data_IF_240244236482
#
_entry.id   IF_240244236482
#
_cell.length_a   1.000
_cell.length_b   1.000
_cell.length_c   1.000
_cell.angle_alpha   90.00
_cell.angle_beta   90.00
_cell.angle_gamma   90.00
#
_symmetry.space_group_name_H-M   'P 1'
#
loop_
_entity.id
_entity.type
_entity.pdbx_description
1 polymer ?
#
# COMPACT_ATOMS: atom_id res chain seq x y z
N UNK A 1 -8.57 8.56 7.99
CA UNK A 1 -8.54 7.12 8.24
C UNK A 1 -7.97 6.56 6.99
N UNK A 2 -6.58 5.92 6.88
CA UNK A 2 -6.00 5.35 5.75
C UNK A 2 -6.24 3.72 5.66
N UNK A 3 -6.55 3.10 5.26
CA UNK A 3 -6.20 1.30 4.44
C UNK A 3 -5.06 0.85 5.47
N UNK A 4 -4.07 1.80 5.82
CA UNK A 4 -2.66 1.04 6.82
C UNK A 4 -3.24 0.88 8.06
N UNK A 5 -3.97 2.24 8.96
CA UNK A 5 -4.41 1.80 9.86
C UNK A 5 -5.84 1.24 10.10
N UNK A 6 -6.48 1.23 9.28
CA UNK A 6 -7.50 -0.35 9.54
C UNK A 6 -6.98 -1.52 9.86
N UNK A 7 -6.33 -1.99 9.06
CA UNK A 7 -5.49 -3.00 8.94
C UNK A 7 -4.65 -3.41 10.07
N UNK A 8 -3.92 -1.90 10.76
CA UNK A 8 -3.14 -2.07 11.81
C UNK A 8 -4.16 -2.43 13.17
N UNK A 9 -5.64 -1.78 13.31
CA UNK A 9 -6.25 -1.73 13.99
C UNK A 9 -6.84 -3.33 13.98
N UNK A 10 -6.99 -3.43 12.78
CA UNK A 10 -7.96 -5.27 12.80
C UNK A 10 -6.69 -6.07 13.46
N UNK A 11 -5.08 -5.87 13.12
CA UNK A 11 -4.16 -6.95 13.66
C UNK A 11 -4.07 -7.15 15.18
N UNK A 12 -4.31 -5.33 15.74
CA UNK A 12 -4.25 -5.08 17.01
C UNK A 12 -5.32 -6.00 17.58
N UNK A 13 -6.61 -6.56 17.22
CA UNK A 13 -7.81 -6.77 17.76
C UNK A 13 -7.68 -8.33 18.11
N UNK A 14 -7.31 -8.88 16.70
CA UNK A 14 -6.86 -10.29 16.52
C UNK A 14 -5.82 -10.49 17.83
N UNK A 15 -4.63 -10.18 17.61
CA UNK A 15 -3.36 -10.32 18.69
C UNK A 15 -4.56 -10.37 20.20
N UNK A 16 -5.18 -9.40 20.22
CA UNK A 16 -5.79 -9.20 21.76
C UNK A 16 -6.62 -10.06 22.07
N UNK A 17 -7.68 -10.56 20.84
CA UNK A 17 -8.58 -11.90 21.33
C UNK A 17 -7.63 -12.84 21.35
N UNK A 18 -7.06 -13.18 20.28
CA UNK A 18 -5.90 -14.77 20.83
C UNK A 18 -5.46 -14.30 22.21
N UNK A 19 -4.75 -13.42 22.61
CA UNK A 19 -3.97 -13.80 24.30
C UNK A 19 -5.08 -13.42 25.58
N UNK A 20 -6.15 -12.75 24.48
CA UNK A 20 -7.64 -13.26 25.84
C UNK A 20 -7.68 -14.66 26.17
N UNK A 21 -7.96 -15.44 24.90
CA UNK A 21 -8.04 -17.01 25.18
C UNK A 21 -7.41 -17.71 25.60
N UNK A 22 -5.87 -17.00 25.08
CA UNK A 22 -4.40 -18.18 26.72
C UNK A 22 -4.74 -17.37 27.75
N UNK A 23 -5.30 -16.38 28.00
CA UNK A 23 -5.65 -15.68 29.39
C UNK A 23 -6.84 -16.59 29.97
N UNK A 24 -7.77 -16.89 29.27
CA UNK A 24 -8.70 -17.81 30.14
C UNK A 24 -8.18 -19.27 30.12
N UNK A 25 -7.71 -19.81 29.56
CA UNK A 25 -6.72 -21.40 29.25
C UNK A 25 -5.35 -21.09 30.65
N UNK A 26 -5.46 -19.62 30.93
CA UNK A 26 -4.28 -20.01 31.80
C UNK A 26 -4.60 -19.76 33.81
N UNK A 27 -3.85 -19.91 34.80
CA UNK A 27 -4.47 -19.60 36.43
C UNK A 27 -4.04 -18.01 36.55
N UNK A 28 -4.07 -17.04 35.50
CA UNK A 28 -3.67 -15.64 35.78
C UNK A 28 -5.08 -15.24 36.92
N UNK A 29 -4.53 -14.34 38.18
CA UNK A 29 -5.85 -14.24 38.74
C UNK A 29 -5.86 -12.79 39.02
N UNK A 30 -5.09 -11.73 37.51
CA UNK A 30 -5.47 -10.49 37.71
C UNK A 30 -5.72 -9.97 36.21
N UNK A 31 -7.42 -10.48 35.34
CA UNK A 31 -7.72 -9.78 34.09
C UNK A 31 -7.36 -8.92 34.17
N UNK A 32 -7.96 -7.56 35.17
CA UNK A 32 -7.32 -6.41 34.57
C UNK A 32 -6.18 -5.54 34.25
N UNK A 33 -5.30 -6.24 35.31
CA UNK A 33 -3.50 -6.44 34.69
C UNK A 33 -3.19 -6.67 33.54
N UNK A 34 -3.65 -8.10 32.98
CA UNK A 34 -3.58 -8.50 32.10
C UNK A 34 -3.76 -7.82 30.30
N UNK A 35 -5.11 -7.27 30.58
CA UNK A 35 -5.58 -6.22 29.68
C UNK A 35 -4.69 -5.13 29.73
N UNK A 36 -4.45 -4.86 30.52
CA UNK A 36 -3.40 -3.57 30.27
C UNK A 36 -1.84 -3.59 29.77
N UNK A 37 -1.79 -4.65 29.98
CA UNK A 37 0.15 -5.02 29.56
C UNK A 37 -0.24 -5.40 27.82
N UNK A 38 -1.51 -6.30 27.30
CA UNK A 38 -1.40 -7.07 26.41
C UNK A 38 -1.81 -5.96 25.37
N UNK A 39 -2.86 -4.64 25.42
CA UNK A 39 -3.17 -3.09 24.84
C UNK A 39 -1.62 -2.51 25.24
N UNK A 40 -0.64 -2.48 25.47
CA UNK A 40 0.31 -1.72 25.81
C UNK A 40 1.51 -2.42 24.38
N UNK A 41 2.07 -3.85 25.19
CA UNK A 41 2.14 -4.39 24.25
C UNK A 41 2.17 -5.11 22.74
N UNK A 42 0.62 -5.00 22.45
CA UNK A 42 0.22 -5.02 21.17
C UNK A 42 0.96 -3.89 20.30
N UNK A 43 0.49 -2.45 20.90
CA UNK A 43 0.15 -1.35 20.35
C UNK A 43 1.96 -0.82 19.89
N UNK A 44 2.92 -1.45 20.83
CA UNK A 44 4.54 -1.04 20.61
C UNK A 44 4.93 -1.82 19.73
N UNK A 45 4.35 -3.50 19.59
CA UNK A 45 5.36 -4.12 19.06
C UNK A 45 4.69 -4.13 17.16
N UNK A 46 3.46 -3.48 17.32
CA UNK A 46 2.59 -3.27 15.87
C UNK A 46 2.50 -1.94 15.19
N UNK A 47 3.04 -0.46 15.86
CA UNK A 47 3.33 0.98 15.40
C UNK A 47 4.08 0.69 14.24
N UNK A 48 5.18 -0.03 14.38
CA UNK A 48 6.17 0.43 13.44
C UNK A 48 5.74 -0.62 11.76
N UNK A 49 4.95 -0.97 12.39
CA UNK A 49 4.73 -1.86 10.65
C UNK A 49 3.96 -1.16 9.85
N UNK A 50 3.88 -1.28 8.20
CA UNK A 50 3.74 -0.70 7.49
C UNK A 50 3.78 -2.34 6.43
N UNK A 51 1.82 -2.31 6.24
CA UNK A 51 1.31 -3.47 5.34
C UNK A 51 1.76 -2.82 3.65
N UNK A 52 2.19 -1.52 4.00
CA UNK A 52 2.40 -1.44 1.99
C UNK A 52 4.09 -0.92 2.26
N UNK A 53 4.56 -1.89 1.03
CA UNK A 53 6.04 -1.89 1.01
C UNK A 53 6.94 -0.39 0.90
N UNK A 54 7.50 0.18 2.05
CA UNK A 54 8.71 0.98 1.40
C UNK A 54 10.31 -0.07 1.08
N UNK A 55 10.13 0.44 -0.22
CA UNK A 55 11.89 0.75 0.01
C UNK A 55 11.84 0.71 -1.82
N UNK A 56 11.02 1.40 -3.31
CA UNK A 56 11.62 1.72 -4.20
C UNK A 56 12.96 2.65 -3.99
N UNK A 57 14.12 2.05 -4.41
CA UNK A 57 15.27 3.00 -4.68
C UNK A 57 15.10 4.38 -4.95
N UNK A 58 15.18 5.00 -4.48
CA UNK A 58 15.07 6.98 -4.83
C UNK A 58 15.86 7.06 -5.73
N UNK A 59 15.71 6.74 -6.75
CA UNK A 59 16.29 7.05 -8.00
C UNK A 59 15.39 8.12 -8.67
N UNK A 60 16.03 9.39 -9.04
CA UNK A 60 15.31 10.40 -9.65
C UNK A 60 15.20 10.06 -10.74
N UNK A 61 13.56 10.09 -11.51
CA UNK A 61 13.59 10.04 -12.58
C UNK A 61 14.06 10.26 -13.79
N UNK A 62 14.99 11.67 -13.86
CA UNK A 62 15.91 11.61 -15.22
C UNK A 62 16.62 10.87 -14.97
N UNK A 63 17.17 9.84 -13.96
CA UNK A 63 18.04 9.27 -14.09
C UNK A 63 17.91 7.62 -13.87
N UNK A 64 15.95 7.22 -14.62
CA UNK A 64 15.79 6.05 -14.24
C UNK A 64 15.65 5.54 -15.75
N UNK A 65 15.83 4.40 -15.94
CA UNK A 65 15.21 3.89 -17.16
C UNK A 65 14.21 4.54 -17.62
N UNK A 66 13.87 4.20 -18.80
CA UNK A 66 12.84 4.73 -19.70
C UNK A 66 12.10 3.56 -20.08
N UNK A 67 12.42 2.34 -19.45
CA UNK A 67 12.09 1.04 -20.24
C UNK A 67 10.34 1.07 -19.02
N UNK A 68 9.29 0.57 -19.74
CA UNK A 68 8.01 -0.18 -18.73
C UNK A 68 8.89 -1.12 -18.09
N UNK A 69 8.20 -1.81 -17.19
CA UNK A 69 8.48 -3.18 -16.62
C UNK A 69 6.65 -3.41 -16.00
N UNK A 70 6.61 -4.89 -15.78
CA UNK A 70 5.63 -5.41 -15.48
C UNK A 70 5.37 -6.10 -13.74
N UNK A 71 4.25 -5.04 -13.03
CA UNK A 71 4.59 -5.32 -11.53
C UNK A 71 3.62 -5.09 -10.98
N UNK A 72 3.05 -6.76 -11.09
CA UNK A 72 1.65 -7.14 -10.25
C UNK A 72 0.57 -6.93 -11.22
N UNK A 73 0.83 -6.62 -12.70
CA UNK A 73 -0.32 -6.08 -14.04
C UNK A 73 -0.06 -4.53 -13.63
N UNK A 74 0.41 -3.75 -13.05
CA UNK A 74 0.79 -2.80 -13.19
C UNK A 74 2.01 -2.13 -14.16
N UNK A 75 1.68 -1.32 -15.33
CA UNK A 75 2.88 -0.74 -16.06
C UNK A 75 3.27 0.01 -15.39
N UNK A 76 4.70 -0.04 -14.32
CA UNK A 76 5.77 0.62 -13.93
C UNK A 76 6.68 1.08 -14.87
N UNK A 77 7.60 2.05 -13.93
CA UNK A 77 8.93 2.04 -14.67
C UNK A 77 9.87 1.43 -14.29
N UNK A 78 10.99 1.50 -15.17
CA UNK A 78 12.21 0.44 -14.43
C UNK A 78 12.71 1.29 -13.17
N UNK A 79 13.12 0.49 -12.12
CA UNK A 79 13.87 0.76 -10.89
C UNK A 79 15.17 1.41 -11.37
N UNK A 80 15.74 0.36 -12.33
CA UNK A 80 17.07 0.95 -12.34
C UNK A 80 17.51 2.01 -12.98
N UNK A 81 18.85 2.41 -12.97
CA UNK A 81 19.50 3.57 -13.54
C UNK A 81 19.99 3.27 -14.57
N UNK A 82 19.53 4.17 -15.61
CA UNK A 82 20.01 4.42 -17.10
C UNK A 82 21.59 4.37 -17.36
N UNK A 83 22.04 3.97 -18.45
CA UNK A 83 23.65 4.11 -18.65
C UNK A 83 23.77 4.84 -18.72
N UNK A 84 25.00 5.76 -18.85
CA UNK A 84 25.64 7.55 -19.49
C UNK A 84 25.08 6.88 -21.13
N UNK A 85 24.76 8.83 -20.93
CA UNK A 85 24.52 8.86 -22.29
C UNK A 85 22.88 8.06 -23.47
N UNK A 86 22.24 7.37 -22.31
CA UNK A 86 21.46 6.46 -22.73
C UNK A 86 20.12 6.32 -21.82
N UNK A 87 18.82 5.98 -22.66
CA UNK A 87 18.10 6.19 -22.16
C UNK A 87 17.59 5.07 -21.61
N UNK A 88 18.14 4.01 -21.31
CA UNK A 88 17.90 2.51 -20.92
C UNK A 88 18.77 2.04 -20.14
N UNK A 89 18.91 1.11 -18.81
CA UNK A 89 19.57 0.51 -18.26
C UNK A 89 20.39 -0.90 -18.84
N UNK A 90 21.32 -1.37 -18.89
CA UNK A 90 22.22 -2.55 -19.46
C UNK A 90 21.41 -3.16 -19.62
N UNK A 91 20.42 -3.99 -18.67
CA UNK A 91 19.40 -4.95 -19.28
C UNK A 91 18.37 -4.85 -20.48
N UNK A 92 17.51 -3.12 -20.01
CA UNK A 92 16.92 -3.34 -21.25
C UNK A 92 17.99 -3.26 -22.64
N UNK A 93 18.95 -2.34 -22.93
CA UNK A 93 19.77 -2.02 -23.75
C UNK A 93 20.11 -3.54 -24.18
N UNK A 94 21.06 -4.42 -23.75
CA UNK A 94 20.81 -5.92 -24.12
C UNK A 94 20.04 -6.29 -24.44
N UNK A 95 18.34 -6.30 -23.98
CA UNK A 95 17.20 -7.18 -24.86
C UNK A 95 16.79 -5.74 -26.16
N UNK A 96 17.32 -4.85 -26.24
CA UNK A 96 17.12 -4.10 -27.32
C UNK A 96 18.17 -3.64 -28.33
N UNK A 97 19.24 -4.75 -28.15
CA UNK A 97 20.06 -5.33 -28.91
C UNK A 97 19.90 -7.00 -29.68
N UNK A 98 19.07 -7.29 -28.60
CA UNK A 98 18.33 -8.88 -29.01
C UNK A 98 17.87 -8.83 -29.56
N UNK A 99 16.57 -8.39 -29.34
CA UNK A 99 14.85 -9.00 -29.60
C UNK A 99 14.49 -7.61 -30.53
N UNK A 100 14.97 -6.35 -31.08
CA UNK A 100 14.82 -4.94 -31.77
C UNK A 100 13.82 -4.46 -31.09
N UNK A 101 13.37 -4.32 -29.74
CA UNK A 101 12.76 -3.97 -29.12
C UNK A 101 12.51 -3.97 -27.77
N UNK A 102 11.49 -3.12 -26.98
CA UNK A 102 11.14 -3.55 -25.41
C UNK A 102 10.25 -4.11 -25.47
N UNK A 103 9.83 -5.07 -24.69
CA UNK A 103 8.24 -5.81 -24.15
C UNK A 103 7.08 -5.26 -24.27
N UNK A 104 7.27 -4.23 -23.26
CA UNK A 104 6.44 -3.30 -22.86
C UNK A 104 6.48 -1.93 -23.09
N UNK A 105 7.12 -1.52 -24.33
CA UNK A 105 7.39 0.10 -24.63
C UNK A 105 8.06 0.55 -23.65
N UNK A 106 7.96 2.29 -23.89
CA UNK A 106 8.74 3.02 -22.93
C UNK A 106 7.43 3.54 -22.04
N UNK A 107 7.65 3.89 -20.38
CA UNK A 107 7.16 4.40 -19.62
C UNK A 107 6.41 5.67 -19.92
N UNK A 108 6.77 6.52 -21.15
CA UNK A 108 5.94 7.90 -21.56
C UNK A 108 5.01 7.31 -22.96
N UNK A 109 4.69 6.15 -23.46
CA UNK A 109 4.40 5.35 -24.56
C UNK A 109 3.41 4.91 -23.40
N UNK A 110 2.11 4.83 -24.74
CA UNK A 110 0.60 3.51 -24.71
C UNK A 110 0.66 1.97 -24.45
N UNK A 111 0.35 1.71 -23.24
CA UNK A 111 0.11 0.43 -22.91
C UNK A 111 -0.28 -0.52 -23.94
N UNK A 112 1.12 -1.65 -24.17
CA UNK A 112 0.78 -2.57 -25.14
C UNK A 112 -0.66 -3.37 -25.23
N UNK A 113 -1.33 -3.50 -25.95
CA UNK A 113 -2.57 -4.24 -25.51
C UNK A 113 -2.40 -5.83 -25.61
N UNK A 114 -1.74 -6.36 -26.40
CA UNK A 114 -1.14 -7.78 -26.64
C UNK A 114 0.12 -7.98 -26.44
N UNK A 115 0.56 -9.27 -26.35
CA UNK A 115 2.13 -9.84 -26.15
C UNK A 115 2.38 -10.03 -27.59
N UNK A 116 3.68 -10.77 -27.34
CA UNK A 116 4.20 -10.99 -28.62
C UNK A 116 3.24 -12.54 -29.26
N UNK A 117 2.84 -13.08 -28.10
CA UNK A 117 2.02 -14.05 -28.59
C UNK A 117 0.72 -13.72 -28.52
N UNK A 118 0.10 -12.98 -28.72
CA UNK A 118 -1.10 -12.31 -29.20
C UNK A 118 -2.51 -12.57 -28.00
N UNK A 119 -1.37 -12.67 -27.23
CA UNK A 119 -2.71 -12.81 -25.69
C UNK A 119 -2.77 -11.33 -25.25
N UNK A 120 -4.18 -10.80 -24.56
CA UNK A 120 -4.52 -9.39 -23.95
C UNK A 120 -3.44 -9.71 -22.75
N UNK A 121 -3.10 -8.63 -22.65
CA UNK A 121 -2.30 -8.28 -21.50
C UNK A 121 -2.94 -7.11 -20.40
N UNK A 122 -3.71 -8.09 -18.95
CA UNK A 122 -4.48 -7.44 -18.71
C UNK A 122 -4.13 -6.49 -17.18
N UNK A 123 -3.89 -4.88 -18.01
CA UNK A 123 -3.48 -3.94 -16.99
C UNK A 123 -4.62 -3.33 -15.67
N UNK A 124 -4.08 -3.59 -14.89
CA UNK A 124 -4.18 -2.90 -13.97
C UNK A 124 -4.08 -1.60 -13.83
N UNK A 125 -5.10 -0.35 -13.76
CA UNK A 125 -4.67 1.02 -13.12
C UNK A 125 -4.65 1.51 -11.80
N UNK A 126 -5.61 1.09 -11.04
CA UNK A 126 -5.52 0.84 -9.48
C UNK A 126 -5.79 -0.42 -8.89
N UNK A 127 -4.96 -0.65 -7.87
CA UNK A 127 -5.00 -2.45 -7.01
C UNK A 127 -6.50 -1.65 -6.19
N UNK A 128 -7.04 -2.97 -6.01
CA UNK A 128 -7.96 -3.47 -5.33
C UNK A 128 -8.00 -2.44 -4.05
N UNK A 129 -6.75 -2.70 -3.63
CA UNK A 129 -6.21 -2.40 -2.09
C UNK A 129 -6.16 -0.90 -1.87
N UNK A 130 -5.96 0.35 -3.38
CA UNK A 130 -5.86 1.82 -3.84
C UNK A 130 -7.15 1.60 -3.64
N UNK A 131 -8.08 1.32 -4.44
CA UNK A 131 -9.63 0.76 -4.90
C UNK A 131 -10.31 1.35 -3.11
N UNK A 132 -10.05 0.08 -1.93
CA UNK A 132 -10.66 0.14 -1.09
C UNK A 132 -10.08 1.13 0.07
N UNK A 133 -8.67 1.89 -0.06
CA UNK A 133 -8.03 2.91 0.39
C UNK A 133 -9.12 4.49 0.16
N UNK A 134 -9.56 4.38 -1.44
CA UNK A 134 -10.50 5.77 -1.91
C UNK A 134 -11.15 5.62 -0.94
N UNK A 135 -12.60 4.57 -1.01
CA UNK A 135 -13.57 4.66 -0.68
C UNK A 135 -13.95 4.37 0.55
N UNK A 136 -12.60 3.83 1.66
CA UNK A 136 -12.59 4.17 3.16
C UNK A 136 -12.41 5.66 3.64
N UNK A 137 -11.30 6.30 2.70
CA UNK A 137 -11.26 8.04 2.67
C UNK A 137 -12.22 9.02 2.49
N UNK A 138 -13.27 8.30 1.37
CA UNK A 138 -14.33 8.91 1.31
C UNK A 138 -15.83 8.76 2.31
N UNK A 139 -15.37 7.74 2.83
CA UNK A 139 -16.87 7.43 3.97
C UNK A 139 -16.26 8.20 5.05
N UNK A 140 -14.73 7.92 5.66
CA UNK A 140 -14.12 8.36 6.89
C UNK A 140 -14.46 10.50 6.91
N UNK A 141 -14.31 10.95 5.62
CA UNK A 141 -14.51 12.15 5.20
C UNK A 141 -16.43 12.72 5.31
N UNK A 142 -16.88 11.86 4.86
CA UNK A 142 -18.51 12.12 5.13
C UNK A 142 -18.68 11.50 6.87
N UNK A 143 -18.72 10.69 7.45
CA UNK A 143 -18.46 10.26 8.53
C UNK A 143 -17.80 11.77 9.61
N UNK A 144 -16.65 12.47 9.55
CA UNK A 144 -16.16 13.61 10.21
C UNK A 144 -16.91 15.22 9.91
N UNK A 145 -17.62 14.87 8.68
CA UNK A 145 -18.07 16.29 8.32
C UNK A 145 -19.63 16.08 9.47
N UNK A 146 -20.38 15.13 9.70
CA UNK A 146 -21.16 14.74 10.27
C UNK A 146 -20.55 15.45 11.86
N UNK A 147 -20.12 14.88 12.34
CA UNK A 147 -19.10 14.72 13.73
C UNK A 147 -19.30 15.94 14.17
N UNK A 148 -18.27 16.95 13.45
CA UNK A 148 -18.21 18.27 12.84
C UNK A 148 -19.70 19.01 12.93
N UNK A 149 -20.60 18.71 12.51
CA UNK A 149 -21.93 19.49 12.14
C UNK A 149 -22.54 19.14 13.88
N UNK A 150 -22.73 17.82 14.39
CA UNK A 150 -23.13 17.44 15.57
C UNK A 150 -22.21 18.60 16.96
N UNK A 151 -21.02 18.32 16.98
CA UNK A 151 -20.69 19.14 17.77
C UNK A 151 -20.81 20.71 17.41
N UNK A 152 -21.04 21.43 16.62
CA UNK A 152 -21.50 22.58 16.25
C UNK A 152 -22.68 22.69 17.07
N UNK A 153 -23.88 21.94 17.14
CA UNK A 153 -25.11 22.05 17.15
C UNK A 153 -24.98 21.80 18.62
N UNK A 154 -24.49 21.01 19.24
CA UNK A 154 -24.31 20.93 20.71
C UNK A 154 -23.47 22.38 21.30
N UNK A 155 -22.70 23.23 20.50
CA UNK A 155 -22.24 24.19 21.30
C UNK A 155 -23.34 25.54 20.97
N UNK A 156 -24.17 25.37 20.57
CA UNK A 156 -25.51 26.01 20.35
C UNK A 156 -26.49 26.13 20.84
N UNK A 157 -26.26 24.73 21.80
CA UNK A 157 -27.78 25.11 22.70
C UNK A 157 -26.99 24.60 23.97
N UNK A 158 -26.17 25.29 24.31
CA UNK A 158 -25.52 25.74 25.63
C UNK A 158 -25.93 27.24 26.06
N UNK A 159 -26.74 27.98 27.21
CA UNK A 159 -27.14 29.00 27.30
C UNK A 159 -25.63 29.34 27.62
#
# INVERSE_FOLDING_TARGET
MHINDLLKLKLQEDLYNELMIHYNKSKFKNKKLYKKLCLIKIKEKTNHLSFFEKNKKNIPDNKRCCSRIWDNHKGSRCYYLKKNNEDYCQHHLNMIQKNGKLIFNRYDEDKPIYNEKNNRIPWIEKSEIETLNDIIQKQWNIVNKIIKFNLKKQRQITP
#
